data_IF_872921702942
#
_entry.id   IF_872921702942
#
_cell.length_a   1.000
_cell.length_b   1.000
_cell.length_c   1.000
_cell.angle_alpha   90.00
_cell.angle_beta   90.00
_cell.angle_gamma   90.00
#
_symmetry.space_group_name_H-M   'P 1'
#
loop_
_entity.id
_entity.type
_entity.pdbx_description
1 polymer ?
#
# COMPACT_ATOMS: atom_id res chain seq x y z
N UNK A 1 -26.33 85.81 38.65
CA UNK A 1 -27.50 85.83 38.48
C UNK A 1 -28.45 85.60 37.22
N UNK A 2 -28.39 87.01 36.36
CA UNK A 2 -28.83 87.40 35.04
C UNK A 2 -28.62 86.57 34.43
N UNK A 3 -26.48 85.86 33.69
CA UNK A 3 -26.56 84.94 32.81
C UNK A 3 -27.34 83.58 33.35
N UNK A 4 -27.53 83.44 34.00
CA UNK A 4 -28.14 81.52 34.29
C UNK A 4 -30.12 82.11 33.93
N UNK A 5 -30.54 82.78 34.51
CA UNK A 5 -32.16 82.87 33.76
C UNK A 5 -31.85 83.00 32.12
N UNK A 6 -30.69 83.32 31.79
CA UNK A 6 -30.66 83.35 30.04
C UNK A 6 -30.49 82.17 29.82
N UNK A 7 -30.03 81.60 30.16
CA UNK A 7 -29.53 80.08 29.83
C UNK A 7 -30.65 79.14 30.06
N UNK A 8 -31.29 79.40 31.25
CA UNK A 8 -32.60 78.93 31.39
C UNK A 8 -33.84 79.13 29.97
N UNK A 9 -33.53 80.18 30.33
CA UNK A 9 -34.69 80.76 28.87
C UNK A 9 -34.48 80.28 27.90
N UNK A 10 -32.86 80.25 27.21
CA UNK A 10 -32.57 79.34 25.87
C UNK A 10 -32.91 77.95 25.95
N UNK A 11 -32.77 77.52 26.87
CA UNK A 11 -32.37 75.68 26.78
C UNK A 11 -34.80 75.83 27.17
N UNK A 12 -35.84 76.53 27.17
CA UNK A 12 -36.69 76.59 27.82
C UNK A 12 -37.38 76.79 26.15
N UNK A 13 -36.62 77.72 25.55
CA UNK A 13 -37.29 77.89 23.98
C UNK A 13 -36.94 77.15 23.17
N UNK A 14 -35.41 76.58 22.84
CA UNK A 14 -35.18 75.59 22.23
C UNK A 14 -36.40 74.28 22.51
N UNK A 15 -36.80 73.91 23.90
CA UNK A 15 -37.39 72.54 24.20
C UNK A 15 -38.78 72.75 23.19
N UNK A 16 -39.41 73.98 23.17
CA UNK A 16 -40.40 74.05 22.76
C UNK A 16 -40.61 74.57 20.61
N UNK A 17 -39.47 74.66 20.38
CA UNK A 17 -39.61 74.43 19.17
C UNK A 17 -38.98 73.37 18.25
N UNK A 18 -39.06 72.16 19.22
CA UNK A 18 -38.91 71.15 18.35
C UNK A 18 -40.38 70.27 18.03
N UNK A 19 -40.20 70.59 16.67
CA UNK A 19 -40.98 69.47 15.60
C UNK A 19 -41.56 68.36 16.40
N UNK A 20 -42.82 68.30 17.16
CA UNK A 20 -43.07 66.87 17.06
C UNK A 20 -43.63 66.19 15.62
N UNK A 21 -42.61 65.07 15.82
CA UNK A 21 -42.38 64.51 14.17
C UNK A 21 -42.96 64.34 13.76
N UNK A 22 -43.60 65.17 12.37
CA UNK A 22 -44.29 65.28 11.61
C UNK A 22 -44.61 63.72 10.93
N UNK A 23 -45.71 62.91 11.55
CA UNK A 23 -45.79 60.93 10.84
C UNK A 23 -45.10 60.92 9.34
N UNK A 24 -44.24 61.03 8.83
CA UNK A 24 -44.11 60.87 7.61
C UNK A 24 -44.56 59.85 7.16
N UNK A 25 -45.85 59.73 6.11
CA UNK A 25 -46.76 58.80 5.67
C UNK A 25 -46.27 58.14 4.75
N UNK A 26 -45.32 56.99 5.04
CA UNK A 26 -44.76 55.64 4.14
C UNK A 26 -45.52 55.30 2.97
N UNK A 27 -45.10 55.15 2.07
CA UNK A 27 -45.81 54.42 0.47
C UNK A 27 -45.12 52.97 0.33
N UNK A 28 -46.13 52.05 0.54
CA UNK A 28 -45.73 50.72 0.87
C UNK A 28 -46.16 50.32 -0.82
N UNK A 29 -45.33 49.45 -1.54
CA UNK A 29 -45.54 49.17 -3.09
C UNK A 29 -45.91 47.68 -2.95
N UNK A 30 -47.02 47.04 -3.47
CA UNK A 30 -46.81 45.36 -3.63
C UNK A 30 -46.38 45.19 -5.02
N UNK A 31 -45.93 43.80 -5.09
CA UNK A 31 -45.82 43.26 -6.25
C UNK A 31 -47.22 42.98 -7.29
N UNK A 32 -47.84 43.65 -6.85
CA UNK A 32 -49.71 43.48 -7.47
C UNK A 32 -50.04 44.60 -8.09
N UNK A 33 -48.72 46.14 -7.68
CA UNK A 33 -49.04 47.47 -8.20
C UNK A 33 -49.95 47.82 -7.16
N UNK A 34 -50.43 47.17 -5.97
CA UNK A 34 -51.37 48.03 -4.89
C UNK A 34 -50.02 49.04 -4.07
N UNK A 35 -50.55 49.96 -3.51
CA UNK A 35 -50.18 51.48 -2.79
C UNK A 35 -50.81 51.27 -1.44
N UNK A 36 -49.76 51.07 -0.55
CA UNK A 36 -50.27 51.36 0.90
C UNK A 36 -49.96 52.13 1.54
N UNK A 37 -50.40 53.22 2.26
CA UNK A 37 -50.27 54.04 2.67
C UNK A 37 -50.27 53.93 4.26
N UNK A 38 -48.88 54.54 5.35
CA UNK A 38 -48.96 54.59 6.83
C UNK A 38 -47.41 53.99 7.10
N UNK A 39 -47.69 53.75 8.18
CA UNK A 39 -46.27 53.38 8.89
C UNK A 39 -45.94 52.06 9.83
N UNK A 40 -45.76 51.33 9.76
CA UNK A 40 -44.59 50.25 9.80
C UNK A 40 -45.31 50.02 11.46
N UNK A 41 -46.01 49.51 11.86
CA UNK A 41 -46.52 48.90 13.31
C UNK A 41 -45.90 48.21 13.99
N UNK A 42 -45.62 46.95 13.09
CA UNK A 42 -45.19 45.42 13.53
C UNK A 42 -44.69 44.63 12.48
N UNK A 43 -43.51 43.82 12.51
CA UNK A 43 -42.89 43.55 11.21
C UNK A 43 -42.13 42.20 12.03
N UNK A 44 -42.75 40.74 11.79
CA UNK A 44 -41.86 39.65 11.84
C UNK A 44 -41.32 39.45 10.39
N UNK A 45 -41.00 37.92 10.96
CA UNK A 45 -39.87 37.33 10.00
C UNK A 45 -40.28 37.60 8.35
N UNK A 46 -42.11 36.62 8.42
CA UNK A 46 -42.44 37.01 6.94
C UNK A 46 -43.75 37.52 6.84
N UNK A 47 -44.21 38.17 7.91
CA UNK A 47 -45.03 39.53 7.67
C UNK A 47 -44.75 41.04 8.30
N UNK A 48 -45.62 41.78 7.71
CA UNK A 48 -45.58 43.17 8.60
C UNK A 48 -47.07 43.19 8.58
N UNK A 49 -47.27 44.44 9.69
CA UNK A 49 -48.75 44.88 9.85
C UNK A 49 -48.59 46.41 9.92
N UNK A 50 -49.12 47.54 8.46
CA UNK A 50 -48.78 48.82 8.55
C UNK A 50 -50.04 49.51 9.46
N UNK A 51 -50.06 50.42 9.94
CA UNK A 51 -51.30 50.76 10.59
C UNK A 51 -51.21 51.92 9.82
N UNK A 52 -52.63 52.26 8.64
CA UNK A 52 -52.66 53.11 8.00
C UNK A 52 -53.42 54.52 8.44
N UNK A 53 -53.45 55.56 7.70
CA UNK A 53 -53.44 56.72 8.23
C UNK A 53 -54.76 56.83 9.01
N UNK A 54 -55.85 56.28 8.02
CA UNK A 54 -57.66 56.04 8.83
C UNK A 54 -57.32 55.45 10.42
N UNK A 55 -56.30 55.39 10.89
CA UNK A 55 -56.30 54.80 12.19
C UNK A 55 -56.33 53.35 12.71
N UNK A 56 -57.03 52.61 11.07
CA UNK A 56 -57.05 51.32 10.86
C UNK A 56 -55.95 50.37 10.47
N UNK A 57 -55.66 49.52 11.07
CA UNK A 57 -54.59 48.38 10.55
C UNK A 57 -54.85 47.26 9.46
N UNK A 58 -53.94 47.17 8.55
CA UNK A 58 -53.89 46.21 7.83
C UNK A 58 -53.57 45.06 8.19
N UNK A 59 -54.22 43.75 7.38
CA UNK A 59 -54.18 42.74 7.57
C UNK A 59 -52.91 42.28 7.00
N UNK A 60 -52.32 40.96 8.49
CA UNK A 60 -50.81 40.86 8.10
C UNK A 60 -50.15 40.64 6.44
N UNK A 61 -49.49 41.28 5.75
CA UNK A 61 -48.77 41.50 4.69
C UNK A 61 -47.72 40.52 4.82
N UNK A 62 -47.46 39.61 3.64
CA UNK A 62 -46.43 38.76 3.60
C UNK A 62 -45.63 39.68 2.79
N UNK A 63 -44.19 39.63 3.57
CA UNK A 63 -43.04 40.14 2.70
C UNK A 63 -42.49 40.33 1.49
N UNK A 64 -43.12 38.22 0.85
CA UNK A 64 -42.80 38.82 -0.43
C UNK A 64 -43.84 39.11 -1.30
N UNK A 65 -44.66 39.89 -0.81
CA UNK A 65 -45.60 40.37 -1.98
C UNK A 65 -45.59 41.93 -1.92
N UNK A 66 -44.31 42.61 -1.44
CA UNK A 66 -43.58 43.71 -1.38
C UNK A 66 -42.94 43.87 -2.94
N UNK A 67 -42.93 45.14 -3.26
CA UNK A 67 -41.80 45.39 -4.35
C UNK A 67 -40.41 45.35 -3.48
N UNK A 68 -39.74 45.54 -4.77
CA UNK A 68 -38.06 45.06 -4.35
C UNK A 68 -37.40 46.55 -4.03
N UNK A 69 -38.33 47.51 -4.55
CA UNK A 69 -37.99 49.35 -4.34
C UNK A 69 -38.09 49.25 -2.80
N UNK A 70 -39.78 48.89 -2.34
CA UNK A 70 -40.14 48.87 -0.84
C UNK A 70 -39.05 48.02 -0.20
N UNK A 71 -38.90 46.90 -0.49
CA UNK A 71 -37.79 45.71 0.36
C UNK A 71 -36.52 46.90 0.41
N UNK A 72 -36.04 46.99 -0.45
CA UNK A 72 -34.56 48.06 -0.12
C UNK A 72 -34.93 49.12 0.25
N UNK A 73 -35.79 49.97 0.19
CA UNK A 73 -36.26 51.12 1.74
C UNK A 73 -35.94 50.48 3.15
N UNK A 74 -36.89 49.09 2.74
CA UNK A 74 -37.21 49.07 4.73
C UNK A 74 -35.99 48.44 4.60
N UNK A 75 -34.61 47.71 4.05
CA UNK A 75 -33.18 47.63 4.27
C UNK A 75 -32.39 48.95 4.94
N UNK A 76 -32.76 49.63 4.48
CA UNK A 76 -32.21 51.20 4.38
C UNK A 76 -32.01 51.60 6.21
N UNK A 77 -33.42 50.87 7.56
CA UNK A 77 -33.93 50.46 8.47
C UNK A 77 -33.15 49.82 9.35
N UNK A 78 -32.15 50.15 10.11
CA UNK A 78 -31.15 48.72 11.24
C UNK A 78 -32.54 48.01 11.82
N UNK A 79 -33.34 48.32 12.13
CA UNK A 79 -34.46 47.27 12.80
C UNK A 79 -35.30 46.67 12.17
N UNK A 80 -35.24 46.56 10.59
CA UNK A 80 -35.88 45.58 9.95
C UNK A 80 -35.09 44.91 9.24
N UNK A 81 -33.44 45.42 8.64
CA UNK A 81 -32.40 45.01 7.36
C UNK A 81 -32.69 43.25 7.54
N UNK A 82 -32.38 42.42 9.02
CA UNK A 82 -32.50 41.03 9.37
C UNK A 82 -33.84 40.59 8.80
N UNK A 83 -34.75 41.06 8.48
CA UNK A 83 -35.83 40.57 8.43
C UNK A 83 -36.38 40.69 6.82
N UNK A 84 -35.79 41.15 6.05
CA UNK A 84 -35.86 41.49 5.12
C UNK A 84 -35.20 41.24 3.61
N UNK A 85 -33.63 40.92 4.26
CA UNK A 85 -32.14 40.30 3.62
C UNK A 85 -32.18 39.29 2.72
N UNK A 86 -33.56 38.09 3.54
CA UNK A 86 -33.92 37.08 2.56
C UNK A 86 -34.95 37.48 1.12
N UNK A 87 -35.79 38.20 1.76
CA UNK A 87 -36.57 38.64 0.33
C UNK A 87 -36.21 39.59 -0.80
N UNK A 88 -34.69 40.31 -0.99
CA UNK A 88 -33.95 41.17 -1.34
C UNK A 88 -33.49 40.10 -2.43
N UNK A 89 -34.02 40.23 -3.84
CA UNK A 89 -33.33 39.18 -4.76
C UNK A 89 -31.82 39.97 -5.38
N UNK A 90 -30.69 39.15 -4.99
CA UNK A 90 -29.57 39.95 -5.01
C UNK A 90 -29.18 39.68 -6.53
N UNK A 91 -28.57 40.72 -7.09
CA UNK A 91 -28.66 40.77 -8.64
C UNK A 91 -27.52 39.96 -9.26
N UNK A 92 -27.84 39.49 -10.48
CA UNK A 92 -27.37 37.75 -10.90
C UNK A 92 -25.77 38.13 -10.95
N UNK A 93 -25.35 39.67 -11.02
CA UNK A 93 -23.82 39.82 -11.07
C UNK A 93 -22.69 39.33 -9.43
N UNK A 94 -23.47 39.25 -8.71
CA UNK A 94 -22.85 38.83 -7.52
C UNK A 94 -23.06 37.69 -6.74
N UNK A 95 -23.35 36.59 -7.54
CA UNK A 95 -23.75 34.91 -7.46
C UNK A 95 -22.25 34.72 -8.22
N UNK A 96 -21.50 34.75 -7.37
CA UNK A 96 -19.82 34.19 -7.35
C UNK A 96 -20.49 32.68 -6.88
N UNK A 97 -19.86 31.72 -7.48
CA UNK A 97 -19.62 30.43 -6.65
C UNK A 97 -18.64 30.66 -5.57
N UNK A 98 -18.92 29.96 -4.71
CA UNK A 98 -18.10 29.89 -2.93
C UNK A 98 -16.31 29.41 -3.77
N UNK A 99 -15.74 30.19 -3.83
CA UNK A 99 -13.97 28.92 -4.21
C UNK A 99 -13.79 28.11 -2.88
N UNK A 100 -13.81 27.21 -3.51
CA UNK A 100 -13.38 26.15 -2.43
C UNK A 100 -11.98 25.74 -2.49
N UNK A 101 -11.55 26.88 -1.54
CA UNK A 101 -9.84 26.66 -1.31
C UNK A 101 -9.42 24.57 -0.71
N UNK A 102 -9.65 23.76 -1.73
CA UNK A 102 -9.18 22.29 -1.23
C UNK A 102 -7.43 22.75 -1.13
N UNK A 103 -7.36 22.53 0.18
CA UNK A 103 -6.25 22.11 1.13
C UNK A 103 -5.88 20.61 0.12
N UNK A 104 -5.12 20.57 -0.30
CA UNK A 104 -4.49 19.40 -0.51
C UNK A 104 -3.81 18.79 0.61
N UNK A 105 -3.94 17.01 0.63
CA UNK A 105 -3.14 16.79 1.96
C UNK A 105 -1.73 16.55 1.57
N UNK A 106 -0.95 16.49 2.59
CA UNK A 106 0.68 16.52 2.49
C UNK A 106 0.57 15.33 2.30
N UNK A 107 1.28 15.24 1.01
CA UNK A 107 1.94 13.92 0.75
C UNK A 107 3.33 13.83 1.43
N UNK A 108 3.72 12.56 1.78
CA UNK A 108 5.07 12.72 2.26
C UNK A 108 5.86 12.67 0.84
N UNK A 109 6.86 13.34 0.84
CA UNK A 109 7.43 13.69 -0.22
C UNK A 109 8.56 12.16 -0.76
N UNK A 110 8.17 11.37 -1.93
CA UNK A 110 8.98 9.98 -2.09
C UNK A 110 10.57 10.72 -2.36
N UNK A 111 11.19 9.87 -1.62
CA UNK A 111 12.83 10.51 -1.13
C UNK A 111 13.37 10.17 -3.17
N UNK A 112 13.87 11.17 -3.32
CA UNK A 112 14.18 11.26 -4.89
C UNK A 112 15.49 10.84 -5.07
N UNK A 113 15.30 9.47 -5.26
CA UNK A 113 16.54 8.68 -5.94
C UNK A 113 15.78 7.34 -6.52
N UNK A 114 16.16 7.27 -7.47
CA UNK A 114 16.20 6.25 -9.07
C UNK A 114 17.02 4.74 -7.78
N UNK A 115 16.21 3.95 -7.69
CA UNK A 115 16.51 2.60 -7.22
C UNK A 115 16.94 1.48 -7.93
N UNK A 116 18.23 2.02 -8.45
CA UNK A 116 18.69 0.88 -9.30
C UNK A 116 19.37 -0.35 -8.53
N UNK A 117 19.19 -1.38 -9.39
CA UNK A 117 19.89 -2.71 -9.03
C UNK A 117 21.54 -2.76 -8.32
N UNK A 118 22.57 -1.60 -8.85
CA UNK A 118 23.67 -1.26 -9.17
C UNK A 118 23.37 -0.12 -7.18
N UNK A 119 22.37 0.28 -7.00
CA UNK A 119 22.33 1.12 -5.97
C UNK A 119 22.60 0.26 -4.57
N UNK A 120 21.86 -0.94 -4.88
CA UNK A 120 22.13 -1.52 -3.44
C UNK A 120 23.38 -2.36 -3.40
N UNK A 121 24.54 -2.02 -5.17
CA UNK A 121 25.82 -2.63 -4.41
C UNK A 121 26.90 -2.08 -3.65
N UNK A 122 26.70 -0.41 -3.97
CA UNK A 122 27.39 0.37 -3.68
C UNK A 122 26.79 0.60 -1.81
N UNK A 123 26.20 -0.13 -1.09
CA UNK A 123 25.97 -0.17 0.01
C UNK A 123 27.10 -0.89 0.59
N UNK A 124 27.36 -0.65 2.02
CA UNK A 124 28.39 -1.65 3.00
C UNK A 124 27.97 -2.84 2.83
N UNK A 125 26.22 -3.26 2.88
CA UNK A 125 25.88 -4.91 2.97
C UNK A 125 26.09 -5.45 1.81
N UNK A 126 26.10 -4.28 0.12
CA UNK A 126 26.23 -4.84 -0.58
C UNK A 126 27.54 -5.57 -1.25
N UNK A 127 28.51 -4.32 -0.69
CA UNK A 127 30.11 -5.01 -0.50
C UNK A 127 30.02 -6.30 -0.32
N UNK A 128 29.91 -6.41 1.37
CA UNK A 128 30.02 -7.62 1.94
C UNK A 128 29.35 -8.83 1.42
N UNK A 129 28.09 -8.63 0.51
CA UNK A 129 27.78 -9.49 -0.69
C UNK A 129 28.53 -9.78 -2.05
N UNK A 130 29.17 -8.57 -2.29
CA UNK A 130 30.31 -8.86 -3.31
C UNK A 130 31.61 -9.58 -3.31
N UNK A 131 31.76 -9.62 -1.93
CA UNK A 131 32.89 -10.24 -1.16
C UNK A 131 32.48 -11.45 -0.74
N UNK A 132 31.80 -11.72 -0.33
CA UNK A 132 31.13 -13.32 -0.41
C UNK A 132 31.07 -14.17 -2.06
N UNK A 133 30.33 -13.41 -2.71
CA UNK A 133 30.27 -14.30 -3.99
C UNK A 133 31.97 -14.52 -4.81
N UNK A 134 32.65 -13.18 -4.65
CA UNK A 134 34.07 -13.22 -4.73
C UNK A 134 34.90 -14.51 -3.74
N UNK A 135 34.70 -14.63 -2.73
CA UNK A 135 35.40 -15.59 -2.16
C UNK A 135 34.79 -17.09 -2.74
N UNK A 136 33.59 -17.77 -2.86
CA UNK A 136 32.91 -18.48 -3.45
C UNK A 136 33.38 -18.73 -4.95
N UNK A 137 33.55 -17.77 -5.48
CA UNK A 137 34.39 -17.74 -7.15
C UNK A 137 35.93 -18.38 -6.91
N UNK A 138 36.31 -18.07 -6.36
CA UNK A 138 38.10 -18.34 -5.66
C UNK A 138 37.78 -19.68 -5.24
N UNK A 139 36.67 -19.97 -4.49
CA UNK A 139 36.72 -21.86 -3.81
C UNK A 139 35.97 -22.62 -5.04
N UNK A 140 35.82 -22.37 -6.14
CA UNK A 140 35.11 -22.95 -7.08
C UNK A 140 36.26 -22.94 -8.20
N UNK A 141 37.04 -22.16 -8.10
CA UNK A 141 38.01 -21.98 -9.29
C UNK A 141 39.24 -22.98 -8.44
N UNK A 142 39.44 -22.69 -7.18
CA UNK A 142 40.66 -23.85 -6.29
C UNK A 142 40.03 -25.36 -6.88
N UNK A 143 39.04 -25.57 -6.55
CA UNK A 143 38.46 -26.93 -6.59
C UNK A 143 38.56 -27.30 -8.37
N UNK A 144 38.24 -26.65 -9.10
CA UNK A 144 38.38 -26.86 -10.34
C UNK A 144 39.87 -27.04 -10.84
N UNK A 145 40.84 -26.17 -9.70
CA UNK A 145 42.05 -26.76 -10.39
C UNK A 145 42.89 -27.75 -9.66
N UNK A 146 41.71 -28.62 -8.74
CA UNK A 146 42.79 -29.64 -8.32
C UNK A 146 41.82 -31.00 -8.78
N UNK A 147 40.44 -30.77 -9.81
CA UNK A 147 39.80 -31.14 -10.28
C UNK A 147 40.38 -31.66 -11.84
N UNK A 148 40.89 -30.64 -12.14
CA UNK A 148 41.29 -30.69 -13.62
C UNK A 148 42.87 -31.30 -13.38
N UNK A 149 43.64 -30.93 -12.28
CA UNK A 149 45.14 -31.27 -12.26
C UNK A 149 45.85 -29.70 -12.99
N UNK A 150 45.57 -28.67 -12.78
CA UNK A 150 45.43 -27.39 -12.89
C UNK A 150 46.63 -26.95 -11.90
N UNK A 151 48.02 -26.13 -11.88
CA UNK A 151 48.17 -25.26 -11.49
C UNK A 151 47.71 -24.08 -10.34
N UNK A 152 47.41 -24.38 -9.19
CA UNK A 152 46.25 -23.51 -8.35
C UNK A 152 46.37 -22.14 -8.62
N UNK A 153 47.86 -21.27 -8.38
CA UNK A 153 47.68 -20.21 -8.80
C UNK A 153 47.71 -19.23 -10.09
N UNK A 154 47.56 -20.36 -10.94
CA UNK A 154 46.78 -19.89 -12.27
C UNK A 154 45.29 -19.84 -12.63
N UNK A 155 44.86 -21.19 -11.99
CA UNK A 155 43.27 -21.14 -11.82
C UNK A 155 42.74 -20.25 -10.79
N UNK A 156 43.34 -20.03 -10.22
CA UNK A 156 42.83 -18.81 -8.69
C UNK A 156 43.10 -17.59 -9.68
N UNK A 157 43.86 -17.46 -9.79
CA UNK A 157 44.84 -15.90 -10.43
C UNK A 157 43.72 -15.75 -11.81
N UNK A 158 43.46 -16.01 -12.76
CA UNK A 158 42.85 -15.90 -13.52
C UNK A 158 41.17 -15.59 -13.43
N UNK A 159 40.58 -16.39 -12.13
CA UNK A 159 39.23 -16.50 -11.96
C UNK A 159 39.32 -14.87 -11.13
N UNK A 160 40.63 -14.68 -10.00
CA UNK A 160 40.21 -13.20 -9.54
C UNK A 160 39.98 -11.90 -10.66
N UNK A 161 40.41 -12.20 -11.68
CA UNK A 161 40.56 -11.21 -12.88
C UNK A 161 39.10 -11.15 -13.86
N UNK A 162 39.10 -12.57 -13.85
CA UNK A 162 37.61 -12.70 -14.50
C UNK A 162 36.40 -13.58 -13.44
N UNK A 163 36.14 -13.11 -12.56
CA UNK A 163 34.87 -13.64 -12.17
C UNK A 163 34.14 -14.55 -12.95
N UNK A 164 33.28 -15.33 -12.28
CA UNK A 164 32.68 -16.53 -13.10
C UNK A 164 33.28 -17.42 -14.50
N UNK A 165 33.96 -15.96 -15.30
CA UNK A 165 34.34 -16.82 -16.63
C UNK A 165 35.40 -17.61 -16.46
N UNK A 166 36.43 -17.13 -15.76
CA UNK A 166 37.55 -18.23 -15.68
C UNK A 166 37.48 -19.54 -15.14
N UNK A 167 36.59 -19.52 -13.74
CA UNK A 167 36.09 -21.07 -13.54
C UNK A 167 35.33 -21.78 -14.75
N UNK A 168 35.12 -21.38 -15.48
CA UNK A 168 33.76 -22.15 -16.96
C UNK A 168 35.17 -22.38 -17.71
N UNK A 169 35.80 -21.43 -17.82
CA UNK A 169 37.44 -21.50 -18.89
C UNK A 169 37.74 -22.56 -18.63
N UNK A 170 38.46 -22.91 -17.07
CA UNK A 170 39.52 -24.33 -17.01
C UNK A 170 38.19 -25.77 -16.93
N UNK A 171 37.12 -25.89 -16.67
CA UNK A 171 36.30 -27.10 -16.69
C UNK A 171 36.17 -27.62 -17.84
N UNK A 172 35.52 -26.19 -18.88
CA UNK A 172 35.65 -26.57 -20.35
C UNK A 172 36.94 -27.24 -21.31
N UNK A 173 38.37 -26.84 -20.61
CA UNK A 173 39.18 -27.27 -20.88
C UNK A 173 39.60 -28.34 -20.27
N UNK A 174 40.52 -29.78 -21.45
CA UNK A 174 40.49 -31.06 -20.66
C UNK A 174 41.56 -30.87 -19.65
N UNK A 175 41.30 -32.16 -18.83
CA UNK A 175 42.18 -32.24 -17.67
C UNK A 175 43.91 -32.38 -17.87
N UNK A 176 44.71 -31.74 -17.18
CA UNK A 176 46.24 -32.47 -17.88
C UNK A 176 46.30 -33.15 -16.14
N UNK A 177 47.02 -34.68 -16.66
CA UNK A 177 47.27 -35.35 -15.69
C UNK A 177 48.97 -34.15 -14.73
N UNK A 178 48.66 -34.35 -13.68
CA UNK A 178 49.66 -33.84 -12.83
C UNK A 178 50.75 -34.83 -13.26
N UNK A 179 51.88 -34.06 -14.08
CA UNK A 179 53.48 -34.50 -13.50
C UNK A 179 53.04 -33.99 -12.39
N UNK A 180 53.77 -34.68 -11.60
CA UNK A 180 53.95 -34.02 -10.09
C UNK A 180 54.04 -32.89 -9.84
N UNK A 181 54.43 -31.60 -9.98
CA UNK A 181 54.90 -30.37 -9.74
C UNK A 181 55.84 -30.66 -8.39
N UNK A 182 56.86 -31.76 -8.27
CA UNK A 182 57.70 -31.66 -7.56
C UNK A 182 59.15 -31.95 -7.86
N UNK A 183 58.80 -32.16 -8.89
CA UNK A 183 60.01 -31.59 -10.19
C UNK A 183 59.96 -30.43 -10.81
N UNK A 184 59.74 -29.73 -9.93
CA UNK A 184 60.64 -28.22 -9.76
C UNK A 184 61.92 -28.34 -9.41
N UNK A 185 63.28 -28.63 -9.87
CA UNK A 185 64.42 -28.50 -10.28
C UNK A 185 64.82 -27.54 -9.08
N UNK A 186 65.19 -27.67 -7.85
CA UNK A 186 65.65 -26.42 -7.05
C UNK A 186 67.01 -26.13 -7.72
N UNK A 187 67.05 -24.94 -8.03
CA UNK A 187 68.26 -24.41 -8.58
C UNK A 187 69.32 -24.44 -7.42
N UNK A 188 70.26 -25.57 -7.79
CA UNK A 188 71.45 -25.90 -6.94
C UNK A 188 72.48 -24.52 -6.38
N UNK A 189 71.88 -24.21 -5.28
CA UNK A 189 73.08 -23.25 -4.67
C UNK A 189 73.64 -24.41 -3.74
N UNK A 190 75.06 -24.11 -4.17
CA UNK A 190 76.91 -24.92 -3.47
C UNK A 190 76.40 -24.60 -2.03
N UNK A 191 75.92 -25.91 -1.41
CA UNK A 191 76.87 -26.17 -0.29
C UNK A 191 76.47 -27.17 0.31
N UNK A 192 77.33 -28.61 0.85
CA UNK A 192 77.66 -29.11 2.04
C UNK A 192 76.69 -30.38 2.44
N UNK A 193 77.29 -31.09 1.93
CA UNK A 193 76.52 -32.93 2.41
C UNK A 193 76.81 -33.15 3.87
N UNK A 194 76.06 -34.27 4.59
CA UNK A 194 75.36 -35.39 3.99
C UNK A 194 74.88 -36.35 5.26
N UNK A 195 73.54 -37.08 4.76
CA UNK A 195 73.19 -38.04 5.25
C UNK A 195 71.67 -38.87 5.55
N UNK A 196 71.85 -39.99 5.03
CA UNK A 196 71.57 -41.45 5.03
C UNK A 196 69.73 -41.48 5.23
N UNK A 197 69.32 -42.81 5.01
CA UNK A 197 68.13 -42.90 4.01
C UNK A 197 66.77 -43.22 3.84
N UNK A 198 65.88 -43.94 3.54
CA UNK A 198 64.33 -43.54 3.37
C UNK A 198 63.60 -45.09 4.07
N UNK A 199 62.68 -44.26 4.27
CA UNK A 199 61.39 -46.11 4.37
C UNK A 199 60.10 -45.36 4.74
N UNK A 200 59.02 -46.43 4.83
CA UNK A 200 58.25 -46.95 3.19
C UNK A 200 56.57 -46.23 3.45
N UNK A 201 56.22 -46.22 2.19
CA UNK A 201 54.25 -45.86 2.32
C UNK A 201 53.41 -46.78 2.67
N UNK A 202 52.79 -45.97 2.87
CA UNK A 202 51.17 -47.25 2.89
C UNK A 202 49.84 -46.14 3.13
N UNK A 203 48.67 -46.54 3.63
CA UNK A 203 47.92 -46.38 1.60
C UNK A 203 46.79 -45.91 2.38
N UNK A 204 46.12 -44.88 0.85
CA UNK A 204 44.92 -44.26 0.85
C UNK A 204 43.18 -45.11 1.47
N UNK A 205 42.51 -44.51 2.02
CA UNK A 205 41.13 -45.23 1.63
C UNK A 205 40.02 -44.21 1.02
N UNK A 206 38.99 -44.43 0.65
CA UNK A 206 38.57 -44.52 -0.76
C UNK A 206 37.67 -43.59 -0.97
N UNK A 207 37.37 -43.48 -2.69
CA UNK A 207 36.69 -42.66 -3.84
C UNK A 207 34.91 -43.39 -3.10
N UNK A 208 34.64 -42.50 -2.43
CA UNK A 208 32.84 -42.78 -2.97
C UNK A 208 32.36 -41.94 -3.77
N UNK A 209 31.54 -42.83 -5.10
CA UNK A 209 31.03 -42.12 -5.95
C UNK A 209 29.50 -42.44 -5.36
N UNK A 210 28.74 -40.55 -5.42
CA UNK A 210 27.66 -40.94 -5.11
C UNK A 210 27.13 -40.18 -6.67
N UNK A 211 26.19 -41.22 -7.35
CA UNK A 211 25.64 -40.99 -8.24
C UNK A 211 24.63 -40.07 -8.52
N UNK A 212 24.33 -38.79 -8.73
CA UNK A 212 23.57 -38.05 -9.36
C UNK A 212 22.62 -38.62 -10.48
N UNK A 213 21.69 -39.11 -10.49
CA UNK A 213 20.80 -39.51 -11.46
C UNK A 213 19.82 -37.67 -12.12
N UNK A 214 20.21 -37.87 -13.58
CA UNK A 214 19.82 -36.82 -13.80
C UNK A 214 18.40 -37.49 -14.59
N UNK A 215 17.23 -37.32 -13.74
CA UNK A 215 15.72 -37.39 -14.75
C UNK A 215 15.84 -36.32 -15.43
N UNK A 216 15.43 -36.38 -17.25
CA UNK A 216 15.28 -35.75 -18.08
C UNK A 216 14.06 -34.82 -18.13
N UNK A 217 13.74 -33.44 -18.03
CA UNK A 217 12.73 -32.63 -19.14
C UNK A 217 11.38 -32.58 -18.52
N UNK A 218 11.39 -31.42 -18.19
CA UNK A 218 10.05 -31.02 -17.86
C UNK A 218 9.49 -29.48 -18.24
N UNK A 219 9.53 -29.31 -19.68
CA UNK A 219 9.49 -27.84 -20.26
C UNK A 219 8.02 -27.22 -19.24
N UNK A 220 8.16 -26.18 -19.35
CA UNK A 220 6.93 -24.76 -18.95
C UNK A 220 5.59 -25.48 -19.62
N UNK A 221 4.75 -25.71 -18.55
CA UNK A 221 3.43 -26.27 -18.74
C UNK A 221 2.26 -25.61 -18.30
N UNK A 222 1.86 -24.88 -18.98
CA UNK A 222 0.86 -23.79 -18.47
C UNK A 222 -0.44 -24.28 -18.06
N UNK A 223 -1.49 -23.14 -16.85
CA UNK A 223 -2.43 -23.88 -16.52
C UNK A 223 -3.45 -24.77 -17.38
N UNK A 224 -4.49 -25.43 -16.55
CA UNK A 224 -5.61 -25.73 -17.14
C UNK A 224 -5.89 -27.10 -16.57
N UNK A 225 -6.93 -27.43 -16.11
CA UNK A 225 -7.36 -28.72 -14.66
C UNK A 225 -7.31 -29.69 -15.33
N UNK A 226 -6.34 -30.54 -14.57
CA UNK A 226 -6.03 -32.29 -15.17
C UNK A 226 -6.53 -32.37 -13.48
N UNK A 227 -6.90 -33.91 -13.76
CA UNK A 227 -7.46 -34.38 -12.41
C UNK A 227 -6.19 -35.06 -11.12
N UNK A 228 -7.25 -34.12 -10.41
CA UNK A 228 -5.84 -34.11 -9.21
C UNK A 228 -5.70 -35.89 -8.30
N UNK A 229 -6.45 -36.66 -8.97
CA UNK A 229 -7.00 -37.71 -8.05
C UNK A 229 -5.44 -38.60 -8.03
N UNK A 230 -4.76 -38.85 -6.99
CA UNK A 230 -3.52 -40.12 -7.04
C UNK A 230 -1.96 -39.04 -6.89
N UNK A 231 -2.13 -37.82 -7.20
CA UNK A 231 -1.09 -37.17 -6.69
C UNK A 231 -0.55 -36.46 -5.35
N UNK A 232 0.60 -36.81 -5.98
CA UNK A 232 1.13 -37.24 -4.24
C UNK A 232 3.10 -36.14 -4.48
N UNK A 233 2.69 -34.99 -4.00
CA UNK A 233 3.48 -34.22 -3.65
C UNK A 233 4.66 -34.21 -2.06
N UNK A 234 5.94 -34.12 -2.49
CA UNK A 234 6.69 -34.40 -1.07
C UNK A 234 7.64 -33.04 -1.19
N UNK A 235 7.69 -32.84 0.41
CA UNK A 235 8.36 -31.42 0.95
C UNK A 235 9.85 -31.68 0.17
N UNK A 236 10.18 -32.35 -0.49
CA UNK A 236 11.74 -32.86 -1.10
C UNK A 236 11.94 -32.10 -2.45
N UNK A 237 10.46 -32.36 -3.15
CA UNK A 237 10.34 -31.92 -4.46
C UNK A 237 9.35 -30.70 -4.96
N UNK A 238 8.67 -30.36 -3.90
CA UNK A 238 8.35 -29.31 -4.04
C UNK A 238 8.02 -28.22 -2.66
N UNK A 239 8.24 -27.01 -2.80
CA UNK A 239 7.84 -25.91 -1.57
C UNK A 239 6.47 -25.39 -1.36
N UNK A 240 6.20 -25.82 -0.17
CA UNK A 240 4.89 -26.00 0.16
C UNK A 240 4.72 -24.74 0.45
N UNK A 241 4.37 -23.36 -0.02
CA UNK A 241 4.01 -22.61 0.17
C UNK A 241 2.55 -21.88 -0.09
N UNK A 242 1.54 -20.88 0.50
CA UNK A 242 0.65 -20.41 -0.02
C UNK A 242 0.38 -20.14 -1.73
N UNK A 243 0.98 -19.81 -2.19
CA UNK A 243 0.53 -19.60 -3.95
C UNK A 243 0.57 -21.21 -4.51
N UNK A 244 1.38 -22.15 -4.10
CA UNK A 244 1.55 -23.44 -4.28
C UNK A 244 -0.15 -24.10 -3.94
N UNK A 245 -0.22 -23.68 -3.10
CA UNK A 245 -1.37 -24.37 -2.26
C UNK A 245 -2.84 -24.06 -2.62
N UNK A 246 -2.87 -22.58 -3.36
CA UNK A 246 -3.99 -21.62 -4.07
C UNK A 246 -4.46 -22.11 -5.36
N UNK A 247 -2.75 -22.43 -6.51
CA UNK A 247 -3.07 -22.78 -7.49
C UNK A 247 -2.75 -24.52 -8.03
N UNK A 248 -2.60 -25.40 -6.62
CA UNK A 248 -3.18 -26.57 -7.15
C UNK A 248 -4.00 -27.26 -7.05
N UNK A 249 -4.56 -26.81 -5.72
CA UNK A 249 -5.67 -27.16 -4.42
C UNK A 249 -6.91 -26.56 -4.91
N UNK A 250 -6.88 -25.03 -6.01
CA UNK A 250 -8.14 -24.19 -5.88
C UNK A 250 -9.43 -25.11 -5.87
N UNK A 251 -9.53 -25.92 -6.27
CA UNK A 251 -11.27 -26.80 -6.34
C UNK A 251 -11.47 -27.00 -4.92
N UNK A 252 -10.63 -27.65 -4.11
CA UNK A 252 -10.80 -28.17 -2.47
C UNK A 252 -11.48 -26.39 -1.31
N UNK A 253 -10.74 -25.22 -2.13
CA UNK A 253 -11.33 -24.30 -1.59
C UNK A 253 -12.96 -23.88 -1.45
N UNK A 254 -13.43 -24.55 -2.71
CA UNK A 254 -14.90 -24.21 -2.56
C UNK A 254 -15.43 -24.67 -1.44
N UNK A 255 -16.79 -24.12 -0.94
CA UNK A 255 -17.63 -24.65 -0.56
C UNK A 255 -18.31 -26.07 -0.80
N UNK A 256 -18.69 -25.76 -2.05
CA UNK A 256 -19.36 -26.99 -2.25
C UNK A 256 -18.70 -27.78 -3.48
N UNK A 257 -18.07 -28.86 -2.87
CA UNK A 257 -17.20 -30.48 -4.04
C UNK A 257 -17.79 -30.20 -5.58
N UNK A 258 -17.05 -29.76 -6.58
CA UNK A 258 -17.16 -30.28 -7.95
C UNK A 258 -17.39 -31.26 -7.99
N UNK A 259 -18.34 -31.57 -9.06
CA UNK A 259 -18.08 -32.96 -9.41
C UNK A 259 -16.78 -33.71 -9.61
N UNK A 260 -15.74 -33.29 -9.93
CA UNK A 260 -14.61 -34.14 -10.18
C UNK A 260 -13.40 -34.39 -8.75
N UNK A 261 -13.86 -33.41 -7.55
CA UNK A 261 -13.48 -34.24 -6.22
C UNK A 261 -14.29 -34.27 -5.32
N UNK A 262 -15.42 -34.83 -5.60
CA UNK A 262 -16.74 -35.07 -4.89
C UNK A 262 -16.62 -36.29 -3.48
N UNK A 263 -15.29 -37.07 -4.40
CA UNK A 263 -15.18 -38.11 -3.74
C UNK A 263 -13.34 -38.26 -3.47
N UNK A 264 -12.53 -37.22 -3.40
CA UNK A 264 -11.78 -36.96 -3.34
C UNK A 264 -11.34 -36.29 -1.99
N UNK A 265 -10.01 -36.54 -1.03
CA UNK A 265 -9.67 -35.96 0.04
C UNK A 265 -8.12 -35.76 0.04
N UNK A 266 -8.21 -34.63 0.80
CA UNK A 266 -6.77 -34.63 1.05
C UNK A 266 -5.98 -34.66 2.29
N UNK A 267 -4.93 -36.24 2.16
CA UNK A 267 -4.09 -36.48 2.80
C UNK A 267 -2.94 -35.70 3.56
N UNK A 268 -2.76 -34.75 4.22
CA UNK A 268 -1.36 -34.00 5.00
C UNK A 268 -0.65 -34.81 5.63
N UNK A 269 0.71 -35.20 5.71
CA UNK A 269 1.31 -35.61 6.08
C UNK A 269 2.22 -34.66 7.40
N UNK A 270 2.50 -34.75 8.42
CA UNK A 270 3.13 -33.80 9.19
C UNK A 270 4.20 -34.46 10.01
N UNK A 271 5.14 -34.19 10.32
CA UNK A 271 5.97 -34.60 11.37
C UNK A 271 5.07 -35.02 12.79
N UNK A 272 3.94 -35.02 13.07
CA UNK A 272 3.68 -35.45 14.20
C UNK A 272 2.44 -36.43 14.21
N UNK A 273 1.88 -36.02 13.00
CA UNK A 273 0.29 -37.28 12.78
C UNK A 273 -0.22 -36.84 11.18
N UNK A 274 -1.23 -37.70 10.84
CA UNK A 274 -1.74 -37.22 9.21
C UNK A 274 -3.31 -36.72 9.47
N UNK A 275 -3.54 -35.55 8.87
CA UNK A 275 -4.68 -35.42 8.82
C UNK A 275 -5.52 -35.52 7.40
N UNK A 276 -6.39 -36.05 7.45
CA UNK A 276 -7.37 -36.15 6.57
C UNK A 276 -7.87 -34.76 6.26
N UNK A 277 -8.36 -34.24 5.86
CA UNK A 277 -9.45 -32.98 5.36
C UNK A 277 -9.91 -33.21 3.70
N UNK A 278 -11.34 -33.08 4.03
CA UNK A 278 -12.16 -32.43 3.02
C UNK A 278 -12.53 -31.25 2.12
N UNK A 279 -11.67 -30.40 3.09
CA UNK A 279 -11.97 -28.97 2.32
C UNK A 279 -10.66 -28.22 3.13
N UNK A 280 -9.75 -27.75 2.30
CA UNK A 280 -9.51 -25.66 2.91
C UNK A 280 -10.58 -25.01 3.29
N UNK A 281 -10.53 -24.56 4.99
CA UNK A 281 -11.61 -23.50 4.72
C UNK A 281 -11.02 -21.94 4.95
N UNK A 282 -9.39 -21.76 5.23
CA UNK A 282 -8.67 -20.73 4.84
C UNK A 282 -7.42 -20.77 5.04
N UNK A 283 -7.00 -19.54 4.11
CA UNK A 283 -5.17 -19.85 3.92
C UNK A 283 -4.48 -18.54 4.74
N UNK A 284 -3.43 -18.21 5.35
CA UNK A 284 -3.27 -17.27 5.83
C UNK A 284 -1.72 -16.86 5.00
N UNK A 285 -0.74 -16.22 5.65
CA UNK A 285 0.73 -16.33 5.37
C UNK A 285 1.62 -17.12 5.53
N UNK A 286 1.20 -17.78 6.94
CA UNK A 286 2.01 -19.05 7.41
C UNK A 286 1.43 -19.92 7.87
N UNK A 287 0.16 -20.51 7.82
CA UNK A 287 -0.82 -21.40 8.20
C UNK A 287 -2.15 -21.31 7.36
N UNK A 288 -2.71 -23.29 7.36
CA UNK A 288 -3.29 -23.57 6.42
C UNK A 288 -4.25 -23.83 7.78
N UNK A 289 -5.71 -23.36 7.70
CA UNK A 289 -7.13 -23.87 7.87
C UNK A 289 -7.72 -25.14 7.54
N UNK A 290 -7.85 -26.40 7.60
CA UNK A 290 -8.43 -27.85 7.22
C UNK A 290 -9.71 -28.02 7.52
N UNK A 291 -10.47 -28.52 7.55
CA UNK A 291 -11.68 -28.82 7.73
C UNK A 291 -12.06 -30.76 7.51
N UNK A 292 -11.50 -31.29 8.62
CA UNK A 292 -11.10 -32.77 8.80
C UNK A 292 -12.06 -33.33 8.21
N UNK A 293 -12.29 -34.52 7.61
CA UNK A 293 -13.16 -35.62 7.29
C UNK A 293 -14.08 -36.55 8.58
N UNK A 294 -13.38 -36.78 9.66
CA UNK A 294 -13.94 -37.32 11.05
C UNK A 294 -14.35 -35.89 11.87
N UNK A 295 -15.48 -35.21 11.07
CA UNK A 295 -16.47 -33.84 12.14
C UNK A 295 -15.77 -32.53 11.40
N UNK A 296 -16.49 -31.43 11.44
CA UNK A 296 -16.16 -30.26 10.92
C UNK A 296 -15.56 -29.62 11.54
N UNK A 297 -14.46 -30.04 12.50
CA UNK A 297 -13.52 -29.35 13.41
C UNK A 297 -12.59 -28.51 12.51
N UNK A 298 -12.09 -27.38 12.66
CA UNK A 298 -11.19 -26.57 11.84
C UNK A 298 -9.78 -26.88 12.56
N UNK A 299 -8.82 -27.25 11.82
CA UNK A 299 -7.51 -27.41 12.12
C UNK A 299 -6.59 -26.48 11.86
N UNK A 300 -5.55 -25.76 12.26
CA UNK A 300 -4.59 -24.86 11.88
C UNK A 300 -3.70 -25.58 11.65
N UNK A 301 -2.54 -25.72 10.78
CA UNK A 301 -1.18 -27.06 10.17
C UNK A 301 -0.55 -25.67 9.91
N UNK A 302 0.77 -25.29 10.26
CA UNK A 302 1.94 -24.54 10.02
C UNK A 302 2.67 -25.07 8.63
N UNK A 303 2.66 -24.00 7.44
CA UNK A 303 3.51 -24.34 5.93
C UNK A 303 4.85 -25.58 6.67
N UNK A 304 5.80 -25.22 7.10
CA UNK A 304 6.91 -25.65 7.86
C UNK A 304 6.67 -27.36 8.30
N UNK A 305 5.28 -27.35 9.12
CA UNK A 305 5.24 -28.82 9.53
C UNK A 305 4.85 -30.06 8.41
N UNK A 306 4.23 -29.37 7.07
CA UNK A 306 4.37 -30.62 6.39
C UNK A 306 5.12 -31.37 5.47
N UNK A 307 5.15 -32.35 5.30
CA UNK A 307 6.05 -32.88 5.15
C UNK A 307 5.68 -33.43 3.75
N UNK A 308 4.45 -34.17 3.61
CA UNK A 308 3.84 -34.65 2.22
C UNK A 308 2.53 -34.34 2.07
N UNK A 309 1.69 -34.47 0.94
CA UNK A 309 0.54 -33.48 0.67
C UNK A 309 0.58 -34.96 -0.25
N UNK A 310 -0.92 -35.59 -0.46
CA UNK A 310 -1.67 -36.59 -1.09
C UNK A 310 -3.48 -36.17 -1.17
N UNK A 311 -3.63 -36.54 -2.49
CA UNK A 311 -4.76 -36.62 -2.83
C UNK A 311 -5.16 -38.24 -2.96
N UNK A 312 -5.93 -38.48 -2.05
CA UNK A 312 -6.85 -39.81 -1.52
C UNK A 312 -8.33 -39.96 -2.33
N UNK A 313 -8.75 -40.82 -2.55
CA UNK A 313 -10.32 -40.99 -3.20
C UNK A 313 -10.82 -41.52 -1.03
N UNK A 314 -11.69 -40.68 -1.07
CA UNK A 314 -12.82 -41.10 0.22
C UNK A 314 -12.89 -42.23 0.85
#
# INVERSE_FOLDING_TARGET
MQKIYSILALCLAVCWTTPCGAAETQTFEMENGNIIEGNVSAMDEESMVIRRKIGTFTDRIDLVFLSQETLLWLKANPKYAEFVDPFIELPEDEIHPPVINVRQPDRMEQPDGKTTLFSTLSTPVGFLLIFAFYAGNLLAAYEIAVFRGRPVALVCGLSAILPVIGPILFISLPGIESVSQYDAEPLVDDTAAPGAPPAPAAPAPPSGKAGLGLSNGGAAASGGGGGLAGTVFSKDDTNFNRNFIETKFTEFFRVVPSASIKNLVLSFKTVKREYVATRISRISGSDLHLQLQQGAKEVSLSFGEIIKIEVRNK
#
